data_IF_471131499539
#
_entry.id   IF_471131499539
#
_cell.length_a   1.000
_cell.length_b   1.000
_cell.length_c   1.000
_cell.angle_alpha   90.00
_cell.angle_beta   90.00
_cell.angle_gamma   90.00
#
_symmetry.space_group_name_H-M   'P 1'
#
loop_
_entity.id
_entity.type
_entity.pdbx_description
1 polymer ?
#
# COMPACT_ATOMS: atom_id res chain seq x y z
N UNK A 1 -3.15 -3.44 -4.89
CA UNK A 1 -1.72 -3.09 -5.35
C UNK A 1 -1.43 -2.84 -6.53
N UNK A 2 -1.06 -1.84 -7.01
CA UNK A 2 -0.88 -1.48 -8.31
C UNK A 2 0.73 -2.39 -8.59
N UNK A 3 1.76 -1.70 -8.24
CA UNK A 3 2.88 -2.51 -8.37
C UNK A 3 3.85 -1.95 -7.27
N UNK A 4 4.77 -2.96 -6.58
CA UNK A 4 5.71 -2.61 -5.90
C UNK A 4 7.51 -2.44 -6.71
N UNK A 5 7.84 -1.50 -6.39
CA UNK A 5 9.09 -0.99 -6.83
C UNK A 5 10.52 -1.04 -5.54
N UNK A 6 10.73 -2.45 -5.33
CA UNK A 6 12.07 -2.34 -4.08
C UNK A 6 10.89 -2.15 -2.67
N UNK A 7 11.45 -0.47 -2.28
CA UNK A 7 11.00 -0.87 -1.16
C UNK A 7 9.87 0.46 -1.06
N UNK A 8 9.29 0.39 -2.00
CA UNK A 8 8.01 1.11 -2.21
C UNK A 8 6.61 0.59 -2.65
N UNK A 9 5.30 0.38 -2.52
CA UNK A 9 4.56 0.29 -3.04
C UNK A 9 3.49 1.58 -4.23
N UNK A 10 2.89 0.86 -4.60
CA UNK A 10 2.32 1.69 -5.25
C UNK A 10 0.87 1.31 -5.01
N UNK A 11 -0.04 1.87 -4.71
CA UNK A 11 -1.45 1.80 -4.21
C UNK A 11 -2.58 2.07 -4.84
N UNK A 12 -3.97 1.78 -5.38
CA UNK A 12 -5.06 2.63 -5.38
C UNK A 12 -5.77 2.31 -4.42
N UNK A 13 -6.42 3.48 -4.33
CA UNK A 13 -7.81 3.31 -3.26
C UNK A 13 -9.21 3.50 -3.79
N UNK A 14 -9.86 2.23 -2.95
CA UNK A 14 -10.59 2.03 -3.95
C UNK A 14 -12.31 2.93 -3.85
N UNK A 15 -12.23 3.34 -2.99
CA UNK A 15 -13.19 4.72 -2.68
C UNK A 15 -12.96 5.90 -3.45
N UNK A 16 -12.12 6.33 -3.40
CA UNK A 16 -11.68 7.63 -4.44
C UNK A 16 -10.57 7.63 -5.46
N UNK A 17 -10.79 6.39 -5.95
CA UNK A 17 -9.69 6.09 -7.08
C UNK A 17 -8.58 6.56 -7.23
N UNK A 18 -8.04 7.10 -5.91
CA UNK A 18 -6.67 7.89 -6.04
C UNK A 18 -5.36 7.22 -5.92
N UNK A 19 -4.46 7.50 -6.77
CA UNK A 19 -3.05 6.48 -6.64
C UNK A 19 -2.48 6.92 -5.87
N UNK A 20 -1.14 6.46 -5.11
CA UNK A 20 -0.64 7.15 -3.85
C UNK A 20 0.63 6.04 -4.15
N UNK A 21 1.95 6.56 -3.53
CA UNK A 21 3.02 5.86 -3.11
C UNK A 21 3.12 5.54 -1.61
N UNK A 22 3.94 4.58 -1.11
CA UNK A 22 4.34 4.91 0.13
C UNK A 22 5.41 3.28 0.41
N UNK A 23 6.10 3.84 1.27
CA UNK A 23 7.54 2.94 1.72
C UNK A 23 6.88 1.70 2.17
N UNK A 24 7.26 0.52 2.28
CA UNK A 24 6.60 -0.79 2.49
C UNK A 24 7.05 -1.23 4.43
N UNK A 25 6.79 -1.35 5.18
CA UNK A 25 7.01 -1.69 6.54
C UNK A 25 7.70 -2.80 6.24
N UNK A 26 8.79 -2.93 7.42
CA UNK A 26 9.70 -3.83 7.42
C UNK A 26 8.59 -5.53 7.67
N UNK A 27 8.02 -5.28 8.29
CA UNK A 27 7.41 -6.36 8.57
C UNK A 27 6.18 -6.58 7.67
N UNK A 28 5.99 -6.37 6.11
CA UNK A 28 5.00 -6.58 5.05
C UNK A 28 6.60 -6.50 3.66
N UNK A 29 7.82 -6.46 4.26
CA UNK A 29 8.49 -6.59 3.23
C UNK A 29 8.50 -8.15 2.52
N UNK A 30 8.62 -8.24 1.28
CA UNK A 30 8.28 -9.05 0.51
C UNK A 30 6.72 -10.02 0.67
N UNK A 31 6.07 -9.61 1.60
CA UNK A 31 4.57 -9.74 1.49
C UNK A 31 3.60 -9.18 0.56
N UNK A 32 4.05 -8.52 0.03
CA UNK A 32 2.94 -7.57 -0.89
C UNK A 32 3.01 -8.32 -2.58
N UNK A 33 1.79 -8.41 -3.09
CA UNK A 33 2.22 -8.94 -4.56
C UNK A 33 1.52 -8.23 -5.29
N UNK A 34 1.34 -8.19 -6.51
CA UNK A 34 1.02 -6.85 -7.92
C UNK A 34 -0.47 -7.91 -7.93
N UNK A 35 -1.61 -7.01 -7.94
CA UNK A 35 -2.89 -7.56 -8.15
C UNK A 35 -3.93 -7.67 -6.92
N UNK A 36 -3.05 -7.90 -5.39
CA UNK A 36 -3.89 -8.17 -4.62
C UNK A 36 -4.42 -6.92 -3.95
N UNK A 37 -5.53 -6.99 -2.97
CA UNK A 37 -5.93 -6.21 -2.59
C UNK A 37 -5.54 -6.25 -0.87
N UNK A 38 -5.29 -4.89 -0.18
CA UNK A 38 -4.37 -4.85 0.89
C UNK A 38 -5.54 -3.78 2.05
N UNK A 39 -5.42 -4.08 2.85
CA UNK A 39 -6.12 -3.21 3.92
C UNK A 39 -4.86 -1.78 4.33
N UNK A 40 -5.16 -0.45 4.21
CA UNK A 40 -4.44 0.47 4.99
C UNK A 40 -5.47 1.27 5.86
N UNK A 41 -4.92 2.12 6.19
CA UNK A 41 -5.57 2.60 7.34
C UNK A 41 -4.87 4.28 7.16
N UNK A 42 -5.79 5.33 7.31
CA UNK A 42 -5.15 6.85 6.98
C UNK A 42 -5.98 7.82 7.95
N UNK A 43 -4.84 8.54 8.79
CA UNK A 43 -5.42 9.11 9.82
C UNK A 43 -4.60 10.08 9.53
N UNK A 44 -4.69 11.92 9.93
CA UNK A 44 -4.17 12.97 9.31
C UNK A 44 -2.85 13.09 8.53
N UNK A 45 -3.03 12.63 7.16
CA UNK A 45 -2.46 12.41 6.29
C UNK A 45 -1.13 11.45 5.78
N UNK A 46 -1.30 10.66 7.22
CA UNK A 46 -0.29 9.83 6.84
C UNK A 46 -1.10 8.20 6.86
N UNK A 47 -0.49 7.38 6.12
CA UNK A 47 -0.76 6.33 5.93
C UNK A 47 -0.40 4.96 6.27
N UNK A 48 -0.65 3.74 6.64
CA UNK A 48 -0.21 2.76 7.27
C UNK A 48 -0.90 1.60 6.64
N UNK A 49 -0.45 0.53 6.40
CA UNK A 49 -0.59 -0.70 5.99
C UNK A 49 -0.78 -1.36 7.25
N UNK A 50 -2.38 -2.16 7.05
CA UNK A 50 -2.69 -2.90 8.59
C UNK A 50 -3.03 -4.54 8.34
N UNK A 51 -2.99 -4.55 6.89
CA UNK A 51 -3.51 -6.10 6.57
C UNK A 51 -2.64 -6.15 4.96
N UNK A 52 -1.64 -7.25 4.70
CA UNK A 52 -1.56 -8.20 3.26
C UNK A 52 -2.31 -9.24 2.62
#
# INVERSE_FOLDING_TARGET
>A
VISVMGDTVQLMDMETYDTFEMPIPEEFKGKLETGKEIQYLEALGKRKITRV
#
